data_IF_462130275388
#
_entry.id   IF_462130275388
#
_cell.length_a   1.000
_cell.length_b   1.000
_cell.length_c   1.000
_cell.angle_alpha   90.00
_cell.angle_beta   90.00
_cell.angle_gamma   90.00
#
_symmetry.space_group_name_H-M   'P 1'
#
loop_
_entity.id
_entity.type
_entity.pdbx_description
1 polymer ?
#
# COMPACT_ATOMS: atom_id res chain seq x y z
N UNK A 1 14.75 10.30 0.14
CA UNK A 1 13.75 9.53 -0.27
C UNK A 1 13.80 9.03 -1.65
N UNK A 2 14.04 7.79 -2.00
CA UNK A 2 13.86 7.51 -3.29
C UNK A 2 12.64 7.53 -4.01
N UNK A 3 12.50 6.95 -5.34
CA UNK A 3 11.47 6.91 -6.46
C UNK A 3 10.15 6.04 -5.71
N UNK A 4 10.76 5.00 -5.08
CA UNK A 4 9.71 3.85 -4.75
C UNK A 4 9.20 3.85 -3.20
N UNK A 5 9.87 4.46 -2.65
CA UNK A 5 9.55 4.88 -1.13
C UNK A 5 8.81 6.34 -0.95
N UNK A 6 8.86 7.25 -1.94
CA UNK A 6 7.78 8.08 -2.25
C UNK A 6 6.33 7.11 -2.40
N UNK A 7 6.18 6.62 -3.43
CA UNK A 7 4.72 6.30 -3.86
C UNK A 7 4.26 5.42 -2.59
N UNK A 8 5.73 4.00 -1.83
CA UNK A 8 4.97 3.51 -1.11
C UNK A 8 3.81 4.01 0.36
N UNK A 9 4.82 5.38 0.39
CA UNK A 9 4.06 6.31 1.65
C UNK A 9 2.70 6.70 1.17
N UNK A 10 2.79 7.41 0.26
CA UNK A 10 1.71 7.60 -0.50
C UNK A 10 0.28 6.42 -0.18
N UNK A 11 0.90 5.34 -0.61
CA UNK A 11 0.05 4.04 -0.61
C UNK A 11 -0.10 3.92 0.98
N UNK A 12 0.72 4.09 2.03
CA UNK A 12 0.38 3.71 2.84
C UNK A 12 -0.39 4.66 3.96
N UNK A 13 -0.37 5.97 3.57
CA UNK A 13 -0.83 7.28 3.92
C UNK A 13 -2.60 6.99 3.60
N UNK A 14 -3.04 5.84 2.18
CA UNK A 14 -3.80 5.97 1.37
C UNK A 14 -4.58 4.59 2.04
N UNK A 15 -3.48 3.68 2.97
CA UNK A 15 -4.40 2.73 3.65
C UNK A 15 -4.75 3.64 5.34
N UNK A 16 -4.00 4.28 5.88
CA UNK A 16 -4.58 4.85 7.37
C UNK A 16 -5.56 5.30 6.83
N UNK A 17 -5.70 5.98 5.85
CA UNK A 17 -7.12 6.72 5.64
C UNK A 17 -8.32 5.88 5.72
N UNK A 18 -7.83 4.30 4.70
CA UNK A 18 -9.18 3.84 4.53
C UNK A 18 -9.46 2.98 6.32
N UNK A 19 -8.71 2.86 7.11
CA UNK A 19 -8.49 2.61 8.53
C UNK A 19 -9.09 3.03 9.04
N UNK A 20 -8.95 4.98 9.30
CA UNK A 20 -9.32 5.83 9.41
C UNK A 20 -11.03 5.84 9.31
N UNK A 21 -11.63 5.15 7.99
CA UNK A 21 -12.94 4.95 8.02
C UNK A 21 -13.54 3.62 8.17
N UNK A 22 -13.18 2.83 8.94
CA UNK A 22 -12.67 1.28 9.02
C UNK A 22 -13.40 0.67 7.82
N UNK A 23 -12.31 0.72 6.91
CA UNK A 23 -12.39 -0.25 5.76
C UNK A 23 -11.20 -0.89 5.77
N UNK A 24 -11.64 -2.24 6.18
CA UNK A 24 -10.49 -3.36 6.36
C UNK A 24 -10.19 -3.96 5.10
N UNK A 25 -10.55 -4.07 4.45
CA UNK A 25 -10.54 -4.49 2.83
C UNK A 25 -9.71 -3.24 1.50
N UNK A 26 -8.78 -3.54 1.43
CA UNK A 26 -7.70 -2.79 0.29
C UNK A 26 -7.85 -3.63 -0.90
N UNK A 27 -7.80 -2.37 -2.15
CA UNK A 27 -7.14 -2.81 -3.51
C UNK A 27 -6.93 -1.97 -4.36
N UNK A 28 -5.94 -1.81 -5.17
CA UNK A 28 -6.07 -1.11 -5.95
C UNK A 28 -6.72 -0.11 -6.63
N UNK A 29 -8.16 -0.24 -6.72
CA UNK A 29 -8.79 0.27 -7.05
C UNK A 29 -9.20 1.78 -5.89
N UNK A 30 -9.34 1.09 -4.89
CA UNK A 30 -9.48 2.13 -3.25
C UNK A 30 -8.38 2.84 -3.17
N UNK A 31 -7.19 2.28 -3.20
CA UNK A 31 -5.80 3.73 -3.21
C UNK A 31 -5.87 4.45 -4.12
N UNK A 32 -6.16 4.42 -5.36
CA UNK A 32 -6.08 5.06 -6.64
C UNK A 32 -7.19 6.03 -6.35
N UNK A 33 -8.44 5.71 -5.86
CA UNK A 33 -9.80 6.76 -5.37
C UNK A 33 -9.50 7.56 -4.39
N UNK A 34 -8.22 7.12 -3.22
CA UNK A 34 -7.97 7.84 -2.37
C UNK A 34 -7.11 8.76 -2.28
N UNK A 35 -6.15 8.13 -3.82
CA UNK A 35 -5.05 9.24 -4.15
C UNK A 35 -5.57 10.55 -5.24
N UNK A 36 -6.60 9.84 -5.47
CA UNK A 36 -7.22 11.08 -6.90
C UNK A 36 -6.51 10.71 -8.26
N UNK A 37 -6.11 9.25 -8.43
CA UNK A 37 -5.30 8.45 -9.33
C UNK A 37 -6.06 8.66 -10.55
N UNK A 38 -6.04 9.50 -11.96
CA UNK A 38 -6.57 9.11 -13.05
C UNK A 38 -6.53 7.60 -13.24
N UNK A 39 -7.47 6.71 -13.96
CA UNK A 39 -7.32 5.31 -14.36
C UNK A 39 -6.77 5.12 -16.01
N UNK A 40 -6.09 6.48 -16.29
CA UNK A 40 -5.27 6.81 -17.66
C UNK A 40 -3.92 6.64 -17.20
N UNK A 41 -3.47 7.01 -15.84
CA UNK A 41 -2.22 6.91 -15.22
C UNK A 41 -1.85 5.40 -15.08
N UNK A 42 -1.49 4.99 -15.86
CA UNK A 42 -1.04 3.49 -15.87
C UNK A 42 0.46 3.27 -14.81
N UNK A 43 1.18 4.36 -14.95
CA UNK A 43 2.18 4.20 -14.16
C UNK A 43 2.07 4.23 -12.70
N UNK A 44 1.19 5.83 -12.03
CA UNK A 44 0.86 5.15 -10.83
C UNK A 44 -0.09 3.80 -10.44
N UNK A 45 -0.92 3.50 -11.16
CA UNK A 45 -1.54 2.84 -10.72
C UNK A 45 -0.36 1.29 -10.64
N UNK A 46 0.79 0.92 -11.40
CA UNK A 46 1.64 0.06 -11.19
C UNK A 46 2.64 0.31 -9.98
N UNK A 47 2.68 1.77 -9.87
CA UNK A 47 3.72 1.70 -8.26
C UNK A 47 2.55 1.25 -7.16
N UNK A 48 1.47 1.76 -7.39
CA UNK A 48 0.27 1.47 -6.26
C UNK A 48 0.55 -0.48 -5.81
N UNK A 49 0.26 -1.22 -7.31
CA UNK A 49 0.33 -2.21 -7.22
C UNK A 49 1.47 -2.89 -6.52
N UNK A 50 2.28 -2.59 -6.82
CA UNK A 50 4.13 -2.95 -6.47
C UNK A 50 4.18 -2.58 -5.01
N UNK A 51 3.30 -1.23 -4.50
CA UNK A 51 3.20 -0.70 -2.92
C UNK A 51 2.52 -2.13 -2.13
N UNK A 52 1.15 -2.75 -2.76
CA UNK A 52 0.39 -3.83 -2.26
C UNK A 52 0.81 -4.55 -2.30
N UNK A 53 1.96 -5.23 -2.83
CA UNK A 53 2.62 -6.45 -2.86
C UNK A 53 3.68 -6.96 -2.24
N UNK A 54 4.22 -5.95 -1.98
CA UNK A 54 5.58 -5.46 -0.62
C UNK A 54 4.84 -5.46 0.44
N UNK A 55 3.59 -4.69 0.63
CA UNK A 55 3.34 -4.80 1.96
C UNK A 55 2.67 -6.17 2.61
N UNK A 56 2.38 -6.94 1.58
CA UNK A 56 1.95 -8.12 1.72
C UNK A 56 2.96 -9.45 1.51
N UNK A 57 3.81 -9.13 1.14
CA UNK A 57 5.63 -9.88 1.42
C UNK A 57 5.63 -9.25 2.89
N UNK A 58 5.64 -8.23 3.61
CA UNK A 58 6.05 -8.13 4.38
C UNK A 58 5.41 -8.62 5.86
N UNK A 59 3.82 -9.08 5.17
CA UNK A 59 2.83 -9.83 6.54
C UNK A 59 1.86 -8.05 6.90
N UNK A 60 2.13 -7.16 6.34
CA UNK A 60 1.21 -5.77 6.90
C UNK A 60 0.18 -6.35 6.08
N UNK A 61 0.02 -6.51 4.95
CA UNK A 61 -1.45 -7.19 4.36
C UNK A 61 -1.54 -8.40 4.10
N UNK A 62 -2.79 -9.08 4.47
CA UNK A 62 -2.74 -10.31 3.82
C UNK A 62 -4.07 -10.35 2.34
N UNK A 63 -3.22 -11.57 1.87
CA UNK A 63 -4.12 -11.55 0.81
C UNK A 63 -5.22 -12.29 0.93
N UNK A 64 -6.53 -11.39 0.17
CA UNK A 64 -8.01 -11.84 0.23
C UNK A 64 -8.52 -12.56 -0.71
N UNK A 65 -8.05 -13.93 -1.14
CA UNK A 65 -8.42 -14.66 -1.65
C UNK A 65 -7.61 -14.95 -3.05
N UNK A 66 -8.02 -15.56 -4.23
CA UNK A 66 -7.16 -16.27 -5.20
C UNK A 66 -7.24 -15.01 -6.09
N UNK A 67 -8.30 -14.21 -6.50
CA UNK A 67 -8.98 -13.80 -7.71
C UNK A 67 -8.37 -12.84 -7.65
N UNK A 68 -8.75 -12.34 -9.32
CA UNK A 68 -8.04 -10.86 -10.14
C UNK A 68 -9.35 -9.98 -10.27
N UNK A 69 -9.13 -9.08 -10.05
CA UNK A 69 -8.21 -7.86 -9.33
C UNK A 69 -8.19 -8.59 -8.13
N UNK A 70 -6.57 -8.72 -7.32
CA UNK A 70 -5.68 -8.83 -6.12
C UNK A 70 -6.64 -7.86 -5.20
N UNK A 71 -7.16 -8.57 -3.90
CA UNK A 71 -7.75 -7.79 -3.01
C UNK A 71 -7.24 -8.25 -1.62
N UNK A 72 -7.15 -7.37 -0.84
CA UNK A 72 -6.35 -7.37 0.86
C UNK A 72 -6.79 -6.91 2.26
N UNK A 73 -7.17 -8.10 3.05
CA UNK A 73 -7.03 -7.49 4.22
C UNK A 73 -6.32 -6.93 4.92
N UNK A 74 -6.40 -5.68 5.30
CA UNK A 74 -5.80 -5.56 6.75
C UNK A 74 -5.41 -5.84 8.09
N UNK A 75 -4.39 -6.41 8.39
CA UNK A 75 -4.14 -7.23 9.46
C UNK A 75 -4.32 -6.84 10.97
N UNK A 76 -4.43 -5.48 10.63
CA UNK A 76 -4.64 -4.49 12.05
C UNK A 76 -5.36 -3.69 12.24
N UNK A 77 -5.78 -3.26 12.62
CA UNK A 77 -6.79 -2.16 12.90
C UNK A 77 -6.24 -0.61 13.29
N UNK A 78 -4.86 -1.21 13.99
CA UNK A 78 -3.52 0.00 13.95
C UNK A 78 -3.05 1.08 12.94
N UNK A 79 -2.82 1.50 13.02
CA UNK A 79 -2.37 2.35 11.69
C UNK A 79 -0.93 2.25 11.79
N UNK A 80 -0.90 2.21 10.51
CA UNK A 80 0.78 1.42 9.81
C UNK A 80 1.89 2.59 9.83
N UNK A 81 2.49 2.68 11.06
CA UNK A 81 4.03 3.27 10.93
C UNK A 81 4.44 3.18 9.22
N UNK A 82 4.53 4.56 9.18
CA UNK A 82 4.95 4.92 7.80
C UNK A 82 6.81 5.13 7.71
N UNK A 83 7.35 5.81 9.17
CA UNK A 83 8.25 6.05 9.05
C UNK A 83 8.88 4.92 9.37
N UNK A 84 8.88 3.57 10.24
CA UNK A 84 9.09 2.75 10.17
C UNK A 84 9.43 2.23 8.98
N UNK A 85 8.64 1.85 8.62
CA UNK A 85 8.30 1.01 7.42
C UNK A 85 9.44 1.25 6.34
N UNK A 86 9.58 2.74 6.06
CA UNK A 86 10.62 3.29 5.06
C UNK A 86 11.57 3.04 5.76
N UNK A 87 12.06 3.63 6.41
CA UNK A 87 13.29 3.33 7.41
C UNK A 87 13.83 1.54 7.33
N UNK A 88 12.96 0.91 7.26
CA UNK A 88 13.54 -0.44 6.98
C UNK A 88 13.87 -0.68 5.57
N UNK A 89 13.55 -0.09 4.69
CA UNK A 89 13.51 -0.25 3.25
C UNK A 89 14.65 0.16 2.87
N UNK A 90 15.29 1.92 3.67
CA UNK A 90 16.40 2.18 3.22
C UNK A 90 17.60 1.66 3.98
N UNK A 91 17.36 0.92 5.11
CA UNK A 91 18.38 0.07 5.40
C UNK A 91 18.36 -1.74 4.74
N UNK A 92 17.19 -2.41 4.43
CA UNK A 92 17.45 -3.33 3.39
C UNK A 92 18.20 -2.88 2.30
N UNK A 93 18.80 -1.85 1.33
CA UNK A 93 19.02 -1.36 0.53
C UNK A 93 20.85 -1.06 0.48
N UNK A 94 21.08 -1.04 2.03
CA UNK A 94 22.97 -0.58 2.52
C UNK A 94 23.79 -2.05 2.87
N UNK A 95 22.39 -3.05 3.25
CA UNK A 95 22.76 -4.25 3.26
C UNK A 95 23.29 -4.98 2.13
#
# INVERSE_FOLDING_TARGET
MDFFSRNLRETIEAINKLIDNNITLVTTKSIRRCNNVKASNRSKINFIWRSLDYLEKEGILEMNGTYSPKSYKITSSQKIDIDEIISQIENKRIS
#
